data_IF_672160042033
#
_entry.id   IF_672160042033
#
_cell.length_a   1.000
_cell.length_b   1.000
_cell.length_c   1.000
_cell.angle_alpha   90.00
_cell.angle_beta   90.00
_cell.angle_gamma   90.00
#
_symmetry.space_group_name_H-M   'P 1'
#
loop_
_entity.id
_entity.type
_entity.pdbx_description
1 polymer ?
#
# COMPACT_ATOMS: atom_id res chain seq x y z
N UNK A 1 3.14 -18.68 0.33
CA UNK A 1 1.43 -18.68 -0.36
C UNK A 1 1.05 -17.23 -0.64
N UNK A 2 0.03 -17.50 -1.59
CA UNK A 2 -0.61 -16.41 -1.76
C UNK A 2 -1.90 -16.43 -1.33
N UNK A 3 -2.54 -15.34 -0.53
CA UNK A 3 -3.46 -15.24 -0.03
C UNK A 3 -4.55 -13.77 0.06
N UNK A 4 -5.79 -13.71 -0.21
CA UNK A 4 -6.61 -13.26 -1.16
C UNK A 4 -7.05 -12.54 0.27
N UNK A 5 -6.56 -10.86 0.37
CA UNK A 5 -7.28 -9.51 1.50
C UNK A 5 -7.75 -8.90 0.93
N UNK A 6 -8.80 -8.17 1.92
CA UNK A 6 -9.79 -6.55 1.20
C UNK A 6 -8.50 -5.87 0.76
N UNK A 7 -9.16 -5.31 -0.42
CA UNK A 7 -8.38 -4.62 -1.06
C UNK A 7 -8.86 -2.98 0.04
N UNK A 8 -7.34 -1.96 0.63
CA UNK A 8 -7.26 -1.22 1.17
C UNK A 8 -7.35 0.12 0.88
N UNK A 9 -6.86 0.29 -0.02
CA UNK A 9 -7.14 1.37 -1.08
C UNK A 9 -8.44 1.73 -1.27
N UNK A 10 -9.62 0.73 -1.60
CA UNK A 10 -11.37 1.07 -1.78
C UNK A 10 -11.74 0.84 -0.02
N UNK A 11 -11.19 -0.02 0.36
CA UNK A 11 -11.63 -0.47 1.51
C UNK A 11 -12.81 -1.57 1.42
N UNK A 12 -12.57 -2.48 0.39
CA UNK A 12 -13.28 -3.76 -0.16
C UNK A 12 -14.47 -3.54 -0.69
N UNK A 13 -14.93 -2.08 -1.01
CA UNK A 13 -16.15 -1.58 -1.89
C UNK A 13 -15.99 -2.11 -3.43
N UNK A 14 -14.99 -2.23 -3.94
CA UNK A 14 -14.58 -2.37 -5.48
C UNK A 14 -14.47 -1.10 -6.24
N UNK A 15 -15.13 -0.01 -5.24
CA UNK A 15 -15.58 1.31 -6.10
C UNK A 15 -14.17 2.41 -5.92
N UNK A 16 -13.74 3.02 -6.87
CA UNK A 16 -12.86 4.21 -6.82
C UNK A 16 -13.61 4.91 -5.67
N UNK A 17 -12.43 4.93 -4.74
CA UNK A 17 -12.92 6.21 -3.35
C UNK A 17 -12.35 7.26 -3.61
N UNK A 18 -12.64 8.20 -4.72
CA UNK A 18 -11.81 9.16 -5.05
C UNK A 18 -13.16 9.68 -6.11
N UNK A 19 -14.21 8.78 -6.63
CA UNK A 19 -15.48 9.07 -7.15
C UNK A 19 -14.85 9.57 -8.73
N UNK A 20 -13.53 9.31 -9.25
CA UNK A 20 -13.50 9.79 -10.44
C UNK A 20 -14.06 9.21 -11.62
N UNK A 21 -14.23 10.10 -13.07
CA UNK A 21 -15.35 9.71 -13.42
C UNK A 21 -16.57 9.40 -13.45
N UNK A 22 -17.05 8.73 -12.27
CA UNK A 22 -18.73 8.84 -12.22
C UNK A 22 -18.75 8.04 -10.77
N UNK A 23 -19.63 7.91 -10.28
CA UNK A 23 -19.63 6.95 -8.62
C UNK A 23 -20.16 5.65 -8.67
N UNK A 24 -19.97 5.05 -9.99
CA UNK A 24 -19.51 3.65 -10.27
C UNK A 24 -18.42 2.76 -10.80
N UNK A 25 -17.11 4.36 -11.20
CA UNK A 25 -16.49 3.96 -11.46
C UNK A 25 -15.60 2.59 -10.67
N UNK A 26 -15.43 1.68 -11.12
CA UNK A 26 -14.43 0.22 -10.32
C UNK A 26 -13.36 0.68 -9.70
N UNK A 27 -12.70 0.30 -8.58
CA UNK A 27 -11.13 0.71 -8.04
C UNK A 27 -10.18 0.13 -8.82
N UNK A 28 -9.22 1.39 -8.96
CA UNK A 28 -8.51 0.84 -9.72
C UNK A 28 -7.13 -0.29 -9.44
N UNK A 29 -7.46 -0.46 -8.40
CA UNK A 29 -6.21 -1.44 -7.73
C UNK A 29 -7.11 -3.01 -7.90
N UNK A 30 -7.93 -3.41 -6.96
CA UNK A 30 -8.77 -4.58 -7.20
C UNK A 30 -9.65 -4.52 -8.21
N UNK A 31 -9.55 -3.88 -9.48
CA UNK A 31 -10.77 -3.83 -10.58
C UNK A 31 -12.16 -4.34 -10.10
N UNK A 32 -13.12 -3.79 -9.24
CA UNK A 32 -13.68 -4.27 -8.52
C UNK A 32 -14.19 -5.65 -7.70
N UNK A 33 -13.17 -6.06 -7.36
CA UNK A 33 -12.92 -7.48 -7.23
C UNK A 33 -13.08 -7.70 -5.75
N UNK A 34 -12.96 -6.26 -4.90
CA UNK A 34 -13.01 -6.37 -3.80
C UNK A 34 -11.60 -6.81 -3.01
N UNK A 35 -11.03 -7.42 -3.55
CA UNK A 35 -9.94 -8.31 -3.10
C UNK A 35 -8.64 -8.08 -3.78
N UNK A 36 -7.42 -7.98 -3.20
CA UNK A 36 -6.18 -8.50 -3.77
C UNK A 36 -5.03 -9.56 -3.38
N UNK A 37 -4.59 -9.91 -3.93
CA UNK A 37 -3.59 -10.99 -4.17
C UNK A 37 -2.42 -10.72 -2.90
N UNK A 38 -2.07 -11.20 -2.54
CA UNK A 38 -0.56 -10.96 -1.63
C UNK A 38 0.02 -12.13 -1.03
N UNK A 39 1.55 -12.17 -1.29
CA UNK A 39 2.37 -13.45 -1.15
C UNK A 39 2.46 -13.29 0.71
N UNK A 40 2.66 -14.26 1.68
CA UNK A 40 3.09 -14.16 2.55
C UNK A 40 4.57 -14.85 2.91
N UNK A 41 5.42 -14.27 3.77
CA UNK A 41 4.73 -13.22 4.88
C UNK A 41 5.02 -11.64 4.84
N UNK A 42 3.88 -11.19 4.56
CA UNK A 42 3.54 -9.91 4.54
C UNK A 42 3.15 -9.03 5.64
N UNK A 43 3.65 -7.72 5.89
CA UNK A 43 3.28 -6.66 6.84
C UNK A 43 2.19 -5.20 6.65
N UNK A 44 1.40 -5.10 7.65
CA UNK A 44 1.11 -3.90 6.89
C UNK A 44 2.25 -2.56 6.52
N UNK A 45 1.63 -1.76 5.23
CA UNK A 45 2.49 -0.88 5.07
C UNK A 45 2.79 0.35 5.59
N UNK A 46 4.42 0.38 6.48
CA UNK A 46 3.89 1.42 7.48
C UNK A 46 4.28 2.93 6.79
N UNK A 47 4.59 2.65 5.34
CA UNK A 47 4.44 4.16 4.39
C UNK A 47 3.03 4.50 4.63
N UNK A 48 2.14 4.30 4.00
CA UNK A 48 0.83 4.56 3.95
C UNK A 48 -0.27 4.21 5.18
N UNK A 49 0.89 3.52 6.54
CA UNK A 49 -0.20 3.41 7.53
C UNK A 49 -1.46 2.25 7.52
N UNK A 50 -0.64 1.37 5.77
CA UNK A 50 -1.86 0.18 5.86
C UNK A 50 -3.65 0.89 4.89
N UNK A 51 -2.99 2.43 4.98
CA UNK A 51 -4.47 2.94 4.02
C UNK A 51 -4.34 1.80 2.52
N UNK A 52 -3.21 2.07 1.18
CA UNK A 52 -2.67 1.80 0.56
C UNK A 52 -3.55 3.44 -0.67
N UNK A 53 -3.62 4.27 0.26
CA UNK A 53 -3.76 5.74 -0.29
C UNK A 53 -2.07 6.68 -0.69
N UNK A 54 -2.21 7.06 -1.29
CA UNK A 54 -0.84 7.84 -1.98
C UNK A 54 -0.52 9.21 -0.87
N UNK A 55 0.62 9.22 0.21
CA UNK A 55 0.37 10.30 1.12
C UNK A 55 0.67 11.33 0.56
N UNK A 56 1.03 11.54 -0.39
CA UNK A 56 1.28 12.68 -0.89
C UNK A 56 -0.16 13.83 -1.75
N UNK A 57 -0.81 13.01 -1.12
CA UNK A 57 -2.08 13.74 -1.50
C UNK A 57 -2.94 13.57 -2.84
N UNK A 58 -1.90 13.00 -3.63
CA UNK A 58 -2.36 12.74 -5.08
C UNK A 58 -3.65 11.44 -5.14
N UNK A 59 -4.29 11.43 -6.19
CA UNK A 59 -5.48 10.34 -5.95
C UNK A 59 -5.23 9.00 -6.67
N UNK A 60 -3.95 8.59 -6.04
CA UNK A 60 -3.54 7.39 -6.49
C UNK A 60 -3.49 5.67 -5.39
N UNK A 61 -3.13 5.39 -6.34
CA UNK A 61 -2.43 4.29 -4.94
C UNK A 61 -1.47 4.96 -4.14
N UNK A 62 -1.14 3.89 -3.02
CA UNK A 62 0.22 3.98 -2.27
C UNK A 62 1.54 3.36 -3.44
N UNK A 63 2.21 4.43 -3.88
CA UNK A 63 3.55 4.31 -4.63
C UNK A 63 4.53 2.84 -4.05
N UNK A 64 4.41 2.56 -2.90
CA UNK A 64 5.19 1.54 -1.96
C UNK A 64 4.59 0.10 -2.09
N UNK A 65 3.30 -0.23 -1.66
CA UNK A 65 2.66 -1.23 -1.96
C UNK A 65 1.50 -1.64 -2.69
N UNK A 66 1.65 -0.60 -4.03
CA UNK A 66 0.90 -0.21 -4.83
C UNK A 66 -1.31 -0.18 -4.61
N UNK A 67 -1.38 0.04 -3.44
CA UNK A 67 -2.64 0.33 -3.12
C UNK A 67 -3.30 -0.97 -2.40
N UNK A 68 -2.36 -1.92 -2.32
CA UNK A 68 -2.55 -3.37 -1.28
C UNK A 68 -2.77 -2.73 0.10
N UNK A 69 -1.86 -1.93 1.09
CA UNK A 69 -2.08 -1.75 2.23
C UNK A 69 -1.29 -2.86 2.53
N UNK A 70 -0.09 -3.50 2.09
CA UNK A 70 0.66 -4.05 2.69
C UNK A 70 1.61 -4.46 1.88
N UNK A 71 2.73 -4.98 2.74
CA UNK A 71 4.02 -5.20 1.51
C UNK A 71 4.60 -6.88 1.72
N UNK A 72 4.86 -7.68 0.76
CA UNK A 72 5.47 -8.53 1.35
C UNK A 72 6.42 -8.66 1.79
N UNK A 73 7.27 -9.20 3.25
CA UNK A 73 8.52 -9.22 3.44
C UNK A 73 9.06 -10.58 3.99
N UNK A 74 10.30 -10.67 3.71
CA UNK A 74 11.46 -11.77 4.04
C UNK A 74 12.12 -11.66 5.41
N UNK A 75 12.78 -10.47 5.18
CA UNK A 75 13.20 -10.25 6.83
C UNK A 75 12.86 -9.01 7.27
N UNK A 76 12.70 -9.36 8.88
CA UNK A 76 11.92 -8.18 9.83
C UNK A 76 13.10 -7.65 10.36
N UNK A 77 14.01 -7.35 9.89
CA UNK A 77 15.26 -5.96 10.46
C UNK A 77 14.81 -4.52 10.27
N UNK A 78 14.72 -3.66 11.06
CA UNK A 78 14.52 -2.42 10.85
C UNK A 78 15.80 -2.09 10.12
N UNK A 79 15.02 -1.35 8.95
CA UNK A 79 15.98 -0.05 8.31
C UNK A 79 17.01 1.00 8.80
N UNK A 80 18.13 0.68 8.89
CA UNK A 80 18.75 1.35 9.78
C UNK A 80 18.50 3.19 9.23
N UNK A 81 18.66 3.36 8.26
CA UNK A 81 18.37 4.77 7.91
C UNK A 81 17.03 5.66 8.09
N UNK A 82 15.85 4.74 8.36
CA UNK A 82 14.68 5.65 8.41
C UNK A 82 13.91 4.70 9.40
N UNK A 83 14.90 4.28 10.13
CA UNK A 83 14.48 3.51 11.79
C UNK A 83 12.96 2.98 12.02
N UNK A 84 12.48 2.09 11.39
CA UNK A 84 11.41 1.82 10.44
C UNK A 84 10.24 2.29 9.87
N UNK A 85 10.35 3.59 9.85
CA UNK A 85 9.01 4.38 9.68
C UNK A 85 8.96 4.24 7.85
N UNK A 86 9.97 3.84 7.00
CA UNK A 86 9.48 3.64 5.44
C UNK A 86 9.18 5.32 4.99
N UNK A 87 9.88 6.07 5.78
CA UNK A 87 9.56 7.75 4.96
C UNK A 87 11.73 8.12 5.25
N UNK A 88 11.85 8.90 3.77
CA UNK A 88 12.84 9.49 3.73
C UNK A 88 12.92 11.38 4.70
N UNK A 89 13.55 11.57 4.68
CA UNK A 89 13.39 13.24 5.16
C UNK A 89 12.72 13.95 4.70
N UNK A 90 12.20 13.98 3.20
CA UNK A 90 11.42 14.58 2.19
C UNK A 90 10.01 14.14 2.09
N UNK A 91 9.94 13.04 3.26
CA UNK A 91 8.47 12.18 2.90
C UNK A 91 8.08 11.12 2.08
N UNK A 92 9.39 11.60 1.36
CA UNK A 92 9.16 10.33 0.20
C UNK A 92 9.58 8.75 0.68
N UNK A 93 9.42 8.17 0.01
CA UNK A 93 9.75 6.62 0.32
C UNK A 93 11.36 6.10 0.68
N UNK A 94 11.53 6.01 1.58
CA UNK A 94 13.24 5.83 2.17
C UNK A 94 13.74 4.92 1.08
N UNK A 95 14.79 5.70 0.26
CA UNK A 95 15.91 4.72 -1.11
C UNK A 95 16.45 3.71 -0.76
N UNK A 96 16.57 3.29 0.77
CA UNK A 96 17.05 2.21 1.22
C UNK A 96 15.88 0.83 1.34
N UNK A 97 15.29 1.10 1.59
CA UNK A 97 14.47 0.06 1.77
C UNK A 97 13.22 0.26 0.78
N UNK A 98 13.10 1.05 -0.35
CA UNK A 98 11.91 1.41 -0.83
C UNK A 98 10.44 1.76 -0.19
N UNK A 99 10.77 2.26 1.48
CA UNK A 99 9.66 2.79 2.13
C UNK A 99 8.67 1.83 2.84
N UNK A 100 9.39 0.41 2.69
CA UNK A 100 8.77 -1.20 3.26
C UNK A 100 9.26 -0.77 5.35
N UNK A 101 10.37 0.40 5.41
CA UNK A 101 10.59 0.30 6.69
C UNK A 101 11.36 -0.97 6.87
N UNK A 102 11.51 -2.21 6.33
CA UNK A 102 12.64 -3.19 6.72
C UNK A 102 13.46 -3.75 5.83
N UNK A 103 14.42 -4.04 6.02
CA UNK A 103 15.66 -4.73 4.86
C UNK A 103 16.39 -6.06 5.76
#
# INVERSE_FOLDING_TARGET
MNVKINCAFCNGTGIDPFGLLSSISKCQVCKGSKLVDIKEPFISCVYCSGSGENKLGARVPCIVCGGKGNNNVHNKIDCNQCKGTGNGSDYLPCTLCGGIGLK
#
